data_IF_822548885011
#
_entry.id   IF_822548885011
#
_cell.length_a   1.000
_cell.length_b   1.000
_cell.length_c   1.000
_cell.angle_alpha   90.00
_cell.angle_beta   90.00
_cell.angle_gamma   90.00
#
_symmetry.space_group_name_H-M   'P 1'
#
loop_
_entity.id
_entity.type
_entity.pdbx_description
1 polymer ?
#
# COMPACT_ATOMS: atom_id res chain seq x y z
N UNK A 1 -11.07 21.68 -7.03
CA UNK A 1 -12.20 21.20 -5.92
C UNK A 1 -11.68 21.61 -5.06
N UNK A 2 -10.30 21.65 -4.20
CA UNK A 2 -9.84 21.69 -2.77
C UNK A 2 -10.16 23.76 -2.84
N UNK A 3 -9.74 24.49 -3.93
CA UNK A 3 -9.94 26.02 -3.82
C UNK A 3 -11.75 26.37 -3.88
N UNK A 4 -12.52 25.81 -4.45
CA UNK A 4 -13.87 25.90 -3.93
C UNK A 4 -14.57 25.24 -2.32
N UNK A 5 -13.78 23.92 -2.25
CA UNK A 5 -14.46 23.70 -1.20
C UNK A 5 -13.74 24.49 0.19
N UNK A 6 -12.70 24.82 0.01
CA UNK A 6 -12.40 26.02 1.00
C UNK A 6 -13.38 26.95 1.40
N UNK A 7 -14.33 27.40 0.49
CA UNK A 7 -14.96 28.79 0.19
C UNK A 7 -16.36 28.68 0.59
N UNK A 8 -16.65 27.32 0.80
CA UNK A 8 -18.05 26.40 1.11
C UNK A 8 -18.38 26.96 2.44
N UNK A 9 -19.32 27.73 2.56
CA UNK A 9 -20.01 28.33 3.71
C UNK A 9 -20.98 27.44 4.66
N UNK A 10 -20.98 26.08 4.00
CA UNK A 10 -21.51 25.34 4.50
C UNK A 10 -20.96 24.11 5.83
N UNK A 11 -21.52 23.40 6.10
CA UNK A 11 -20.69 22.02 6.74
C UNK A 11 -20.31 21.11 5.89
N UNK A 12 -19.45 20.70 5.81
CA UNK A 12 -18.45 19.28 5.31
C UNK A 12 -18.07 18.22 5.77
N UNK A 13 -18.79 17.23 5.43
CA UNK A 13 -17.82 15.96 5.98
C UNK A 13 -17.26 15.31 5.04
N UNK A 14 -16.18 15.03 4.82
CA UNK A 14 -15.31 14.39 4.13
C UNK A 14 -14.64 12.96 4.66
N UNK A 15 -14.87 12.21 4.14
CA UNK A 15 -14.03 10.94 4.04
C UNK A 15 -13.15 10.73 3.18
N UNK A 16 -11.94 10.58 3.08
CA UNK A 16 -10.77 10.89 2.46
C UNK A 16 -9.61 10.06 2.71
N UNK A 17 -8.73 9.45 1.94
CA UNK A 17 -7.64 9.31 2.43
C UNK A 17 -6.08 9.79 1.69
N UNK A 18 -6.75 10.46 1.58
CA UNK A 18 -5.53 11.97 0.58
C UNK A 18 -5.32 12.86 1.92
N UNK A 19 -4.28 13.03 2.42
CA UNK A 19 -4.02 13.77 3.46
C UNK A 19 -3.90 15.05 3.23
N UNK A 20 -3.20 15.49 2.22
CA UNK A 20 -2.74 16.60 1.91
C UNK A 20 -4.29 17.49 1.03
N UNK A 21 -5.17 16.76 0.75
CA UNK A 21 -6.79 17.05 0.70
C UNK A 21 -7.24 17.49 2.08
N UNK A 22 -7.05 16.43 3.18
CA UNK A 22 -7.73 16.74 4.08
C UNK A 22 -7.16 17.56 4.87
N UNK A 23 -5.80 18.33 5.14
CA UNK A 23 -5.39 19.31 5.29
C UNK A 23 -5.54 20.82 4.77
N UNK A 24 -5.76 20.51 3.68
CA UNK A 24 -6.33 21.40 2.84
C UNK A 24 -7.58 22.68 3.52
N UNK A 25 -8.39 21.20 3.34
CA UNK A 25 -9.83 21.70 3.68
C UNK A 25 -10.75 21.21 5.01
N UNK A 26 -10.00 20.43 6.24
CA UNK A 26 -11.02 20.36 7.15
C UNK A 26 -10.06 21.09 7.99
N UNK A 27 -10.83 21.44 9.04
CA UNK A 27 -10.31 21.88 10.25
C UNK A 27 -10.83 21.36 12.02
N UNK A 28 -11.36 20.42 11.60
CA UNK A 28 -12.04 19.37 12.94
C UNK A 28 -11.81 17.99 11.94
N UNK A 29 -10.97 17.03 12.73
CA UNK A 29 -10.72 15.41 12.40
C UNK A 29 -11.94 14.81 13.71
N UNK A 30 -12.68 13.84 13.15
CA UNK A 30 -13.20 13.04 13.55
C UNK A 30 -12.69 11.54 13.02
N UNK A 31 -12.44 10.86 14.39
CA UNK A 31 -11.51 9.25 14.73
C UNK A 31 -12.33 8.64 15.12
N UNK A 32 -12.85 7.68 14.41
CA UNK A 32 -13.32 6.11 14.84
C UNK A 32 -12.78 5.26 14.97
N UNK A 33 -12.51 4.96 16.57
CA UNK A 33 -12.09 3.26 16.76
C UNK A 33 -12.63 2.86 18.24
N UNK A 34 -12.61 1.70 17.77
CA UNK A 34 -12.94 0.61 19.01
C UNK A 34 -14.48 0.99 19.28
N UNK A 35 -15.25 1.33 18.23
CA UNK A 35 -16.48 1.87 17.80
C UNK A 35 -17.15 3.15 18.95
N UNK A 36 -16.17 3.87 18.86
CA UNK A 36 -16.67 5.46 19.51
C UNK A 36 -15.71 5.85 18.89
N UNK A 37 -16.51 7.65 18.86
CA UNK A 37 -16.32 8.54 17.72
C UNK A 37 -15.69 9.56 18.63
N UNK A 38 -14.12 9.42 18.03
CA UNK A 38 -13.48 10.71 19.22
C UNK A 38 -13.31 11.89 18.11
N UNK A 39 -13.65 13.66 18.88
CA UNK A 39 -13.13 14.50 17.71
C UNK A 39 -12.19 15.25 18.19
N UNK A 40 -11.61 15.63 17.28
CA UNK A 40 -10.02 16.51 17.55
C UNK A 40 -9.95 17.68 16.91
N UNK A 41 -9.74 18.66 17.46
CA UNK A 41 -9.32 20.11 16.60
C UNK A 41 -8.56 20.22 15.86
N UNK A 42 -8.44 20.84 14.84
CA UNK A 42 -7.67 20.66 13.57
C UNK A 42 -7.51 20.01 12.28
N UNK A 43 -6.48 19.98 11.46
CA UNK A 43 -6.42 19.45 10.05
C UNK A 43 -5.46 17.98 10.56
N UNK A 44 -6.18 17.25 9.88
CA UNK A 44 -5.38 15.63 10.07
C UNK A 44 -4.23 15.62 10.25
N UNK A 45 -3.04 16.09 10.31
CA UNK A 45 -1.50 16.16 10.01
C UNK A 45 -1.62 16.81 11.89
N UNK A 46 -2.30 17.94 12.53
CA UNK A 46 -2.60 18.07 13.72
C UNK A 46 -3.52 17.19 14.49
N UNK A 47 -4.04 16.09 14.39
CA UNK A 47 -5.02 14.88 14.51
C UNK A 47 -3.96 14.08 14.78
N UNK A 48 -2.74 13.51 14.16
CA UNK A 48 -1.99 12.55 13.88
C UNK A 48 -0.95 13.01 15.66
N UNK A 49 -0.66 14.34 14.90
CA UNK A 49 0.35 14.81 16.42
C UNK A 49 -0.14 14.44 17.91
N UNK A 50 -1.36 14.95 17.44
CA UNK A 50 -1.96 14.88 18.90
C UNK A 50 -2.26 13.12 19.44
N UNK A 51 -2.44 12.22 18.40
CA UNK A 51 -2.83 10.82 18.40
C UNK A 51 -1.55 10.65 19.12
N UNK A 52 -0.43 10.65 18.26
CA UNK A 52 1.19 10.64 18.79
C UNK A 52 1.37 10.67 19.94
N UNK A 53 1.64 11.91 20.31
CA UNK A 53 1.63 12.53 21.71
C UNK A 53 0.85 11.77 22.99
N UNK A 54 -0.38 11.60 22.96
CA UNK A 54 -1.07 10.72 23.34
C UNK A 54 -0.43 9.33 23.48
N UNK A 55 -0.60 8.41 22.34
CA UNK A 55 -0.04 7.06 22.94
C UNK A 55 1.46 6.86 23.64
N UNK A 56 2.46 7.96 23.07
CA UNK A 56 3.66 8.17 23.85
C UNK A 56 3.63 8.62 25.68
N UNK A 57 2.41 9.24 25.43
CA UNK A 57 2.11 9.40 27.15
C UNK A 57 1.70 8.11 27.75
N UNK A 58 0.80 7.56 27.25
CA UNK A 58 0.06 6.35 27.94
C UNK A 58 0.94 4.50 27.44
N UNK A 59 1.89 4.95 26.25
CA UNK A 59 3.07 3.75 26.53
C UNK A 59 3.98 4.17 27.69
N UNK A 60 4.23 5.38 27.90
CA UNK A 60 5.02 5.59 29.55
C UNK A 60 4.52 5.46 30.89
N UNK A 61 3.30 5.88 30.61
CA UNK A 61 2.34 5.20 32.18
C UNK A 61 2.35 3.78 31.95
N UNK A 62 2.03 3.45 31.12
CA UNK A 62 1.60 1.51 31.03
C UNK A 62 3.13 1.03 31.52
N UNK A 63 4.50 1.58 30.92
CA UNK A 63 5.86 0.96 31.39
C UNK A 63 6.19 1.42 32.82
N UNK A 64 5.62 2.59 33.30
CA UNK A 64 5.89 3.05 35.11
C UNK A 64 4.73 1.85 35.74
N UNK A 65 3.82 1.75 35.16
CA UNK A 65 2.95 0.98 35.81
C UNK A 65 3.27 -0.79 35.98
N UNK A 66 4.22 -1.38 34.81
CA UNK A 66 4.69 -2.70 34.82
C UNK A 66 5.77 -2.46 35.39
N UNK A 67 6.97 -1.34 36.02
CA UNK A 67 7.74 -1.28 36.43
C UNK A 67 7.38 -1.47 38.41
N UNK A 68 6.54 -1.16 38.65
CA UNK A 68 5.91 -0.90 39.47
C UNK A 68 5.15 -2.20 40.28
N UNK A 69 4.32 -2.70 39.16
CA UNK A 69 3.73 -3.78 39.59
C UNK A 69 4.86 -5.29 39.88
N UNK A 70 6.46 -5.26 39.13
CA UNK A 70 7.65 -5.63 38.96
C UNK A 70 7.98 -5.91 40.37
N UNK A 71 8.27 -4.77 40.71
CA UNK A 71 9.36 -4.28 41.89
C UNK A 71 8.06 -4.63 43.66
N UNK A 72 6.78 -4.66 43.07
CA UNK A 72 5.30 -5.22 44.42
C UNK A 72 5.93 -6.45 44.56
N UNK A 73 5.71 -7.09 42.94
CA UNK A 73 5.94 -8.89 43.08
C UNK A 73 7.02 -9.30 43.92
N UNK A 74 8.00 -8.81 43.19
CA UNK A 74 9.24 -9.21 43.85
C UNK A 74 9.95 -8.82 45.59
N UNK A 75 8.88 -8.16 46.00
CA UNK A 75 9.17 -7.49 47.31
C UNK A 75 7.73 -8.62 47.86
N UNK A 76 6.78 -9.19 47.42
CA UNK A 76 6.22 -10.11 47.90
C UNK A 76 6.40 -11.28 47.68
N UNK A 77 7.39 -11.80 47.20
CA UNK A 77 8.13 -12.99 47.03
C UNK A 77 8.95 -13.08 48.07
N UNK A 78 9.77 -12.09 47.90
CA UNK A 78 10.69 -11.88 49.23
C UNK A 78 10.25 -11.81 50.63
N UNK A 79 9.32 -11.20 50.81
CA UNK A 79 8.72 -11.39 52.27
C UNK A 79 7.24 -12.52 52.61
N UNK A 80 7.20 -13.15 51.82
CA UNK A 80 5.72 -13.94 52.05
C UNK A 80 6.46 -15.37 52.46
N UNK A 81 7.18 -15.81 52.85
CA UNK A 81 8.00 -16.61 53.81
C UNK A 81 8.44 -16.53 55.00
N UNK A 82 8.14 -14.92 55.34
CA UNK A 82 8.62 -13.98 56.87
C UNK A 82 7.35 -14.33 57.53
N UNK A 83 6.76 -15.12 58.85
CA UNK A 83 5.91 -14.04 59.79
C UNK A 83 5.89 -13.06 59.90
N UNK A 84 6.58 -12.01 60.35
CA UNK A 84 6.46 -10.88 60.91
C UNK A 84 5.96 -10.28 60.16
N UNK A 85 6.57 -10.57 58.77
CA UNK A 85 5.94 -9.43 57.34
C UNK A 85 4.82 -9.87 56.41
N UNK A 86 3.91 -11.02 57.18
CA UNK A 86 3.30 -11.08 56.34
C UNK A 86 2.09 -10.41 56.30
N UNK A 87 1.66 -9.75 57.56
CA UNK A 87 0.64 -8.81 57.19
C UNK A 87 0.94 -7.11 55.97
N UNK A 88 2.31 -7.08 55.77
CA UNK A 88 2.97 -5.99 55.03
C UNK A 88 2.55 -6.90 53.82
N UNK A 89 2.83 -7.94 53.27
CA UNK A 89 3.17 -8.81 51.91
C UNK A 89 1.40 -8.55 51.82
N UNK A 90 0.50 -9.13 52.34
CA UNK A 90 -0.78 -9.20 52.08
C UNK A 90 -1.55 -7.20 51.91
N UNK A 91 -1.08 -6.32 52.69
CA UNK A 91 -1.38 -5.01 52.00
C UNK A 91 -0.69 -4.77 50.87
N UNK A 92 0.13 -5.35 50.53
CA UNK A 92 0.91 -4.71 49.24
C UNK A 92 0.28 -6.24 48.43
N UNK A 93 -0.26 -6.88 48.29
CA UNK A 93 -1.22 -7.89 46.87
C UNK A 93 -2.36 -7.23 47.17
N UNK A 94 -3.01 -6.40 48.16
CA UNK A 94 -4.19 -5.80 48.03
C UNK A 94 -4.33 -4.21 47.24
N UNK A 95 -2.72 -3.67 47.24
CA UNK A 95 -2.34 -2.19 46.84
C UNK A 95 -2.17 -3.12 45.16
N UNK A 96 -1.62 -3.91 44.89
CA UNK A 96 -1.12 -4.71 43.56
C UNK A 96 -2.89 -4.92 42.65
N UNK A 97 -3.84 -5.56 43.73
CA UNK A 97 -5.49 -5.80 42.82
C UNK A 97 -5.81 -4.49 42.41
N UNK A 98 -5.24 -3.45 43.36
CA UNK A 98 -6.26 -2.01 42.87
C UNK A 98 -5.79 -1.43 42.04
N UNK A 99 -3.80 -1.81 41.65
CA UNK A 99 -4.50 -0.96 40.61
C UNK A 99 -4.99 -1.21 39.48
N UNK A 100 -5.15 -0.12 38.44
CA UNK A 100 -5.78 0.19 37.53
C UNK A 100 -4.60 -0.41 36.14
N UNK A 101 -4.73 -1.23 35.93
CA UNK A 101 -4.05 -1.90 34.68
C UNK A 101 -4.26 -1.00 33.35
N UNK A 102 -3.24 -0.24 33.46
CA UNK A 102 -3.49 0.75 31.89
C UNK A 102 -3.05 0.09 30.52
N UNK A 103 -4.04 -0.43 29.93
CA UNK A 103 -4.58 -1.34 28.74
C UNK A 103 -3.11 -0.75 27.56
N UNK A 104 -2.24 -1.33 27.22
CA UNK A 104 -1.51 -0.79 26.58
C UNK A 104 -2.55 -0.11 25.10
N UNK A 105 -2.19 0.97 24.97
CA UNK A 105 -2.58 1.37 23.61
C UNK A 105 -2.35 -0.13 22.52
N UNK A 106 -3.01 -0.89 21.98
CA UNK A 106 -2.67 -1.37 20.81
C UNK A 106 -2.60 0.07 19.97
N UNK A 107 -1.49 0.17 20.51
CA UNK A 107 -0.66 0.81 18.67
C UNK A 107 -0.72 -0.52 17.90
N UNK A 108 -1.72 0.02 17.11
CA UNK A 108 -1.66 -0.84 15.86
C UNK A 108 -0.05 -0.95 15.58
N UNK A 109 0.39 -2.13 15.68
CA UNK A 109 1.90 -2.51 15.75
C UNK A 109 1.79 -2.18 13.97
N UNK A 110 3.10 -1.03 14.21
CA UNK A 110 3.13 -0.23 12.93
C UNK A 110 3.31 -1.19 11.79
N UNK A 111 2.50 -1.77 11.03
CA UNK A 111 2.58 -2.63 10.01
C UNK A 111 3.35 -2.44 9.25
N UNK A 112 4.30 -3.02 8.76
CA UNK A 112 5.46 -3.20 8.17
C UNK A 112 5.91 -4.48 7.13
N UNK A 113 6.23 -3.81 6.15
CA UNK A 113 6.75 -5.50 5.62
C UNK A 113 7.80 -5.43 4.71
N UNK A 114 8.93 -6.24 4.09
CA UNK A 114 10.01 -5.74 3.01
C UNK A 114 9.55 -6.70 2.18
N UNK A 115 10.26 -6.07 0.92
CA UNK A 115 10.08 -7.14 -0.49
C UNK A 115 11.82 -7.70 -0.05
N UNK A 116 11.59 -8.59 -0.17
CA UNK A 116 13.40 -9.75 -0.30
C UNK A 116 13.86 -8.81 -1.75
N UNK A 117 15.46 -8.92 -1.29
CA UNK A 117 16.04 -8.80 -2.49
C UNK A 117 15.88 -9.59 -3.31
N UNK A 118 15.80 -8.81 -5.00
CA UNK A 118 15.23 -9.71 -6.24
C UNK A 118 16.65 -10.70 -6.31
N UNK A 119 16.18 -11.76 -6.81
CA UNK A 119 17.23 -13.40 -7.09
C UNK A 119 18.11 -12.89 -8.58
N UNK A 120 17.25 -11.81 -9.31
CA UNK A 120 18.04 -11.59 -10.63
C UNK A 120 17.47 -10.11 -11.01
N UNK A 121 18.33 -9.27 -11.68
CA UNK A 121 18.41 -8.16 -12.41
C UNK A 121 18.70 -7.77 -13.55
N UNK A 122 17.61 -8.44 -14.44
CA UNK A 122 18.15 -8.35 -16.03
C UNK A 122 18.29 -6.81 -16.27
N UNK A 123 18.71 -6.32 -17.38
CA UNK A 123 19.37 -4.89 -17.32
C UNK A 123 19.69 -4.99 -19.05
N UNK A 124 18.68 -4.41 -20.23
CA UNK A 124 17.50 -4.12 -19.62
C UNK A 124 16.47 -4.79 -19.08
N UNK A 125 15.63 -4.52 -17.87
CA UNK A 125 14.41 -5.28 -17.45
C UNK A 125 13.61 -5.03 -18.49
N UNK A 126 12.80 -4.38 -19.59
CA UNK A 126 12.36 -4.02 -20.80
C UNK A 126 12.95 -3.50 -21.89
N UNK A 127 12.61 -3.47 -22.66
CA UNK A 127 12.81 -2.91 -24.30
C UNK A 127 11.77 -3.26 -25.34
N UNK A 128 11.26 -2.00 -25.41
CA UNK A 128 9.87 -1.12 -26.19
C UNK A 128 10.03 -0.54 -27.20
N UNK A 129 10.29 -2.09 -28.57
CA UNK A 129 10.64 -1.05 -30.14
C UNK A 129 9.55 -0.97 -30.76
N UNK A 130 9.21 0.40 -31.49
CA UNK A 130 8.01 0.83 -31.96
C UNK A 130 6.73 0.05 -31.67
N UNK A 131 6.35 0.46 -30.08
CA UNK A 131 5.66 -0.75 -29.84
C UNK A 131 4.19 0.51 -29.53
N UNK A 132 2.83 -0.25 -30.10
CA UNK A 132 1.81 -0.16 -30.29
C UNK A 132 0.76 -0.24 -29.13
N UNK A 133 0.12 0.28 -28.68
CA UNK A 133 -1.06 -0.12 -27.82
C UNK A 133 -2.01 0.23 -27.77
N UNK A 134 -3.30 -0.51 -27.72
CA UNK A 134 -5.23 -0.33 -27.75
C UNK A 134 -5.66 -0.73 -26.47
N UNK A 135 -6.94 -0.38 -26.88
CA UNK A 135 -7.71 -1.00 -25.72
C UNK A 135 -7.93 -2.00 -26.04
N UNK A 136 -8.60 -3.29 -25.19
CA UNK A 136 -8.95 -4.91 -25.69
C UNK A 136 -10.70 -4.33 -26.30
N UNK A 137 -10.64 -4.94 -27.45
CA UNK A 137 -12.24 -4.48 -28.72
C UNK A 137 -13.01 -5.31 -27.32
N UNK A 138 -14.01 -4.58 -27.64
CA UNK A 138 -15.04 -4.82 -26.70
C UNK A 138 -16.11 -5.94 -27.86
N UNK A 139 -15.74 -6.04 -28.84
CA UNK A 139 -16.45 -7.41 -29.61
C UNK A 139 -15.37 -7.39 -30.78
N UNK A 140 -15.09 -9.09 -30.73
CA UNK A 140 -14.46 -9.27 -32.06
C UNK A 140 -14.78 -9.13 -33.57
N UNK A 141 -15.56 -7.83 -33.75
CA UNK A 141 -16.23 -7.57 -35.13
C UNK A 141 -15.47 -6.99 -36.00
N UNK A 142 -14.79 -8.01 -37.12
CA UNK A 142 -14.23 -8.09 -38.26
C UNK A 142 -13.33 -6.44 -38.53
N UNK A 143 -14.52 -5.62 -38.89
CA UNK A 143 -14.48 -4.01 -39.31
C UNK A 143 -14.31 -2.91 -38.86
N UNK A 144 -13.77 -2.73 -37.71
CA UNK A 144 -13.32 -1.84 -36.66
C UNK A 144 -12.17 -1.60 -36.99
N UNK A 145 -11.27 -0.54 -37.89
CA UNK A 145 -9.96 0.24 -37.19
C UNK A 145 -9.57 -0.51 -35.76
N UNK A 146 -8.65 -0.84 -35.73
CA UNK A 146 -8.04 -1.07 -34.68
C UNK A 146 -7.88 0.68 -33.52
N UNK A 147 -8.24 0.88 -32.39
CA UNK A 147 -8.04 2.14 -31.97
C UNK A 147 -7.05 2.49 -30.84
N UNK A 148 -5.87 3.01 -32.00
CA UNK A 148 -4.53 3.65 -31.10
C UNK A 148 -4.53 4.56 -29.83
N UNK A 149 -4.47 3.80 -28.62
CA UNK A 149 -4.08 4.65 -27.90
C UNK A 149 -2.98 5.86 -27.64
N UNK A 150 -1.60 4.65 -27.46
CA UNK A 150 -0.06 4.46 -27.89
C UNK A 150 0.40 4.69 -28.93
N UNK A 151 1.12 5.60 -29.56
CA UNK A 151 1.66 4.55 -30.36
C UNK A 151 3.52 5.03 -30.76
N UNK A 152 3.57 3.59 -31.55
CA UNK A 152 5.56 4.09 -31.61
C UNK A 152 6.16 4.41 -30.36
N UNK A 153 6.27 3.83 -29.25
CA UNK A 153 6.95 3.76 -28.10
C UNK A 153 8.34 2.77 -28.02
N UNK A 154 9.93 3.80 -27.87
CA UNK A 154 10.83 3.39 -27.87
C UNK A 154 11.40 3.87 -26.84
N UNK A 155 11.53 2.58 -25.93
CA UNK A 155 11.99 2.91 -24.80
C UNK A 155 12.73 2.22 -23.61
N UNK A 156 13.52 1.91 -23.07
CA UNK A 156 13.96 0.80 -22.18
C UNK A 156 13.71 1.13 -20.63
N UNK A 157 12.97 0.31 -20.19
CA UNK A 157 12.89 0.60 -18.69
C UNK A 157 14.43 -0.81 -17.73
N UNK A 158 15.40 -0.34 -17.16
CA UNK A 158 16.36 -0.20 -16.91
C UNK A 158 16.42 -0.83 -15.21
N UNK A 159 17.28 -2.02 -15.13
CA UNK A 159 17.43 -2.39 -13.53
C UNK A 159 17.52 -1.56 -12.40
N UNK A 160 17.12 -1.73 -11.41
CA UNK A 160 16.73 -0.28 -10.17
C UNK A 160 16.20 0.77 -10.10
N UNK A 161 15.38 1.28 -12.01
CA UNK A 161 14.54 2.22 -12.28
C UNK A 161 13.77 2.68 -11.72
N UNK A 162 13.51 4.06 -10.81
CA UNK A 162 11.80 4.42 -10.19
C UNK A 162 10.93 5.14 -10.84
N UNK A 163 10.06 4.57 -12.00
CA UNK A 163 9.58 5.82 -12.83
C UNK A 163 8.43 5.93 -12.36
N UNK A 164 8.08 7.27 -12.32
CA UNK A 164 6.43 7.47 -12.26
C UNK A 164 5.44 7.90 -13.84
N UNK A 165 4.20 7.46 -13.82
CA UNK A 165 3.46 7.54 -14.93
C UNK A 165 2.75 8.59 -14.65
N UNK A 166 3.29 10.15 -15.07
CA UNK A 166 1.91 10.66 -15.51
C UNK A 166 1.21 10.79 -16.67
N UNK A 167 -0.18 11.72 -16.86
CA UNK A 167 -0.58 12.05 -17.89
C UNK A 167 -2.13 12.42 -17.37
N UNK A 168 -2.90 12.75 -18.21
CA UNK A 168 -4.53 12.72 -17.30
C UNK A 168 -5.06 12.06 -18.12
N UNK A 169 -6.51 11.58 -17.10
CA UNK A 169 -7.29 10.39 -17.35
C UNK A 169 -7.71 10.22 -18.55
N UNK A 170 -8.07 8.85 -19.28
CA UNK A 170 -7.85 8.48 -20.18
C UNK A 170 -6.96 8.75 -21.49
N UNK A 171 -5.64 8.74 -20.59
CA UNK A 171 -4.49 8.93 -21.80
C UNK A 171 -4.04 7.66 -22.42
N UNK A 172 -4.34 6.66 -21.33
CA UNK A 172 -3.75 5.44 -21.71
C UNK A 172 -2.87 4.79 -21.03
N UNK A 173 -2.40 5.96 -19.68
CA UNK A 173 -1.33 4.65 -18.10
C UNK A 173 -1.82 3.57 -18.06
N UNK A 174 -3.32 3.32 -17.99
CA UNK A 174 -3.30 1.96 -17.07
C UNK A 174 -3.22 0.83 -18.23
N UNK A 175 -3.61 1.26 -19.62
CA UNK A 175 -3.01 0.10 -20.66
C UNK A 175 -1.61 -0.29 -20.79
N UNK A 176 -1.29 0.96 -20.98
CA UNK A 176 0.76 0.51 -20.64
C UNK A 176 0.87 -0.41 -19.93
N UNK A 177 0.48 -0.17 -18.76
CA UNK A 177 1.23 -0.47 -17.56
C UNK A 177 0.47 -2.14 -17.62
N UNK A 178 -0.84 -2.42 -18.11
CA UNK A 178 -1.14 -3.50 -18.52
C UNK A 178 -0.84 -4.51 -19.18
N UNK A 179 -0.21 -3.61 -20.54
CA UNK A 179 0.42 -4.16 -21.73
C UNK A 179 1.92 -4.34 -21.11
N UNK A 180 2.01 -3.94 -20.49
CA UNK A 180 3.73 -4.71 -19.40
C UNK A 180 3.37 -5.77 -18.98
N UNK A 181 2.60 -5.57 -17.87
CA UNK A 181 2.19 -6.82 -17.22
C UNK A 181 1.66 -7.86 -17.76
N UNK A 182 1.52 -7.92 -18.69
CA UNK A 182 1.08 -8.85 -20.06
C UNK A 182 0.07 -9.30 -19.89
N UNK A 183 -1.40 -8.48 -19.18
CA UNK A 183 -2.43 -8.52 -19.10
C UNK A 183 -3.08 -8.33 -20.46
N UNK A 184 -2.90 -7.43 -21.36
CA UNK A 184 -3.18 -7.07 -22.72
C UNK A 184 -1.65 -7.61 -23.92
N UNK A 185 -2.09 -7.58 -24.86
CA UNK A 185 -0.66 -7.82 -25.55
C UNK A 185 -0.96 -6.61 -26.40
N UNK A 186 0.39 -6.11 -26.98
CA UNK A 186 1.09 -4.81 -27.86
C UNK A 186 0.16 -5.06 -29.45
N UNK A 187 -0.40 -3.95 -30.02
CA UNK A 187 -0.62 -4.05 -31.16
C UNK A 187 0.05 -4.57 -32.63
N UNK A 188 1.19 -3.78 -31.99
CA UNK A 188 2.16 -3.56 -32.60
C UNK A 188 3.79 -3.19 -32.76
N UNK A 189 5.12 -3.87 -32.57
CA UNK A 189 6.11 -3.62 -32.39
C UNK A 189 6.49 -4.58 -31.73
N UNK A 190 8.02 -4.02 -30.86
CA UNK A 190 8.68 -5.92 -30.26
C UNK A 190 8.39 -5.15 -28.77
N UNK A 191 8.05 -5.91 -28.03
CA UNK A 191 8.60 -5.97 -26.63
C UNK A 191 8.96 -7.08 -25.76
N UNK A 192 10.25 -6.53 -26.09
CA UNK A 192 11.44 -7.56 -25.56
C UNK A 192 11.50 -7.86 -23.72
N UNK A 193 11.74 -8.95 -22.95
CA UNK A 193 12.24 -9.01 -21.87
C UNK A 193 12.98 -9.13 -21.58
N UNK A 194 13.62 -8.77 -20.38
CA UNK A 194 15.23 -9.46 -19.53
C UNK A 194 15.18 -10.84 -19.58
N UNK A 195 16.04 -11.74 -19.50
CA UNK A 195 16.08 -12.91 -18.77
C UNK A 195 15.96 -13.13 -17.17
N UNK A 196 14.57 -13.51 -16.69
CA UNK A 196 14.38 -13.65 -15.48
C UNK A 196 13.83 -12.50 -14.95
N UNK A 197 13.08 -11.64 -16.00
CA UNK A 197 11.88 -11.03 -15.67
C UNK A 197 10.81 -11.86 -14.97
N UNK A 198 10.76 -10.88 -13.43
CA UNK A 198 9.85 -11.23 -12.48
C UNK A 198 8.75 -9.91 -12.07
N UNK A 199 7.58 -10.07 -12.48
CA UNK A 199 6.72 -8.84 -12.55
C UNK A 199 5.94 -9.21 -11.66
N UNK A 200 5.63 -8.53 -10.14
CA UNK A 200 4.37 -8.34 -9.54
C UNK A 200 3.69 -6.66 -10.08
N UNK A 201 2.65 -7.42 -10.09
CA UNK A 201 1.41 -6.11 -10.88
C UNK A 201 0.41 -6.24 -9.30
N UNK A 202 -0.08 -4.91 -9.45
CA UNK A 202 -0.83 -4.62 -8.43
C UNK A 202 -1.91 -3.56 -9.15
N UNK A 203 -3.15 -3.78 -9.39
CA UNK A 203 -4.39 -2.61 -9.65
C UNK A 203 -5.33 -2.96 -9.29
N UNK A 204 -5.97 -2.14 -8.99
CA UNK A 204 -7.92 -1.76 -8.22
C UNK A 204 -8.08 -3.75 -8.95
N UNK A 205 -7.98 -3.76 -10.29
CA UNK A 205 -8.39 -5.43 -11.28
C UNK A 205 -8.24 -6.35 -10.32
N UNK A 206 -6.96 -6.39 -9.46
CA UNK A 206 -6.76 -7.66 -9.04
C UNK A 206 -7.31 -8.20 -7.44
N UNK A 207 -7.78 -7.25 -7.58
CA UNK A 207 -9.26 -7.54 -5.94
C UNK A 207 -10.20 -8.19 -6.47
N UNK A 208 -10.51 -8.45 -7.63
CA UNK A 208 -11.41 -8.85 -8.41
C UNK A 208 -11.49 -10.31 -8.84
N UNK A 209 -9.63 -10.41 -8.85
CA UNK A 209 -9.47 -11.90 -8.87
C UNK A 209 -9.45 -12.64 -7.86
N UNK A 210 -9.80 -12.24 -6.83
CA UNK A 210 -10.03 -12.91 -5.59
C UNK A 210 -10.89 -13.68 -5.39
N UNK A 211 -11.29 -14.63 -5.41
CA UNK A 211 -12.11 -15.70 -5.05
C UNK A 211 -12.74 -15.82 -3.60
N UNK A 212 -13.98 -14.85 -3.99
CA UNK A 212 -14.70 -14.73 -2.02
C UNK A 212 -15.06 -15.47 -1.46
N UNK A 213 -14.96 -16.98 -1.96
CA UNK A 213 -15.31 -18.44 -0.95
C UNK A 213 -14.13 -19.19 -0.45
N UNK A 214 -12.88 -18.34 -0.68
CA UNK A 214 -11.61 -18.85 -0.26
C UNK A 214 -11.44 -17.53 0.74
N UNK A 215 -10.82 -18.10 1.36
CA UNK A 215 -9.57 -17.65 2.86
C UNK A 215 -8.57 -17.55 2.20
N UNK A 216 -7.41 -16.64 3.20
CA UNK A 216 -6.27 -15.65 2.96
C UNK A 216 -5.16 -17.36 2.35
N UNK A 217 -5.52 -18.36 3.08
CA UNK A 217 -4.26 -19.47 3.08
C UNK A 217 -4.84 -20.45 1.86
N UNK A 218 -5.84 -20.44 1.40
CA UNK A 218 -6.49 -21.00 0.74
C UNK A 218 -5.51 -20.22 -0.69
N UNK A 219 -6.02 -18.90 -0.88
CA UNK A 219 -5.18 -18.09 -1.97
C UNK A 219 -3.73 -18.48 -1.97
N UNK A 220 -3.05 -18.48 -0.72
CA UNK A 220 -1.22 -18.38 -0.71
C UNK A 220 -1.06 -19.82 -1.44
N UNK A 221 -2.04 -20.97 -0.64
CA UNK A 221 -1.64 -22.61 -1.79
C UNK A 221 -1.92 -22.71 -3.05
N UNK A 222 -3.15 -21.84 -3.09
CA UNK A 222 -3.26 -21.79 -5.43
C UNK A 222 -2.61 -21.22 -5.19
N UNK A 223 -1.75 -20.27 -5.11
CA UNK A 223 -0.49 -19.40 -5.51
C UNK A 223 0.66 -20.09 -6.17
N UNK A 224 0.94 -21.41 -4.79
CA UNK A 224 2.09 -21.94 -4.37
C UNK A 224 1.55 -22.95 -5.75
N UNK A 225 0.57 -24.06 -5.95
CA UNK A 225 0.05 -24.45 -7.11
C UNK A 225 0.83 -24.16 -8.24
N UNK A 226 0.09 -23.22 -8.50
CA UNK A 226 0.17 -22.45 -9.48
C UNK A 226 1.22 -22.09 -9.64
N UNK A 227 2.36 -21.34 -9.20
CA UNK A 227 4.09 -21.22 -9.38
C UNK A 227 4.46 -22.57 -9.58
N UNK A 228 4.39 -23.74 -8.82
CA UNK A 228 5.03 -24.77 -8.94
C UNK A 228 4.61 -26.22 -10.31
N UNK A 229 3.59 -25.68 -10.98
CA UNK A 229 3.11 -25.84 -12.04
C UNK A 229 3.73 -25.48 -13.41
N UNK A 230 4.11 -24.36 -13.02
CA UNK A 230 4.96 -23.29 -14.39
C UNK A 230 6.07 -23.30 -13.86
N UNK A 231 6.93 -23.91 -13.03
CA UNK A 231 8.56 -24.03 -12.48
C UNK A 231 8.70 -23.06 -12.41
N UNK A 232 8.13 -21.77 -11.35
CA UNK A 232 8.65 -19.96 -11.24
C UNK A 232 8.70 -20.02 -9.98
N UNK A 233 8.65 -20.72 -9.20
CA UNK A 233 9.15 -20.93 -7.23
C UNK A 233 11.00 -20.60 -7.86
N UNK A 234 11.25 -19.92 -6.78
CA UNK A 234 12.44 -18.51 -6.52
C UNK A 234 12.90 -19.27 -5.37
N UNK A 235 12.97 -20.28 -4.57
CA UNK A 235 13.02 -20.43 -3.69
C UNK A 235 12.43 -19.86 -2.37
N UNK A 236 11.03 -19.77 -2.32
CA UNK A 236 10.08 -19.53 -1.14
C UNK A 236 9.85 -21.23 -0.80
N UNK A 237 9.85 -20.40 0.45
CA UNK A 237 8.84 -21.49 1.58
C UNK A 237 7.09 -21.78 1.21
N UNK A 238 7.32 -22.43 0.89
CA UNK A 238 5.80 -23.35 0.45
C UNK A 238 5.14 -24.35 1.45
N UNK A 239 5.89 -24.41 2.43
CA UNK A 239 4.96 -25.21 3.81
C UNK A 239 3.93 -24.45 4.49
N UNK A 240 2.82 -25.39 4.39
CA UNK A 240 1.47 -24.56 5.27
C UNK A 240 2.00 -23.30 6.47
N UNK A 241 2.86 -23.96 7.20
CA UNK A 241 3.33 -23.02 8.32
C UNK A 241 4.22 -21.85 7.77
N UNK A 242 4.96 -21.95 6.90
CA UNK A 242 5.70 -20.89 6.24
C UNK A 242 4.90 -19.86 5.73
N UNK A 243 3.38 -20.20 4.90
CA UNK A 243 2.47 -19.65 4.44
C UNK A 243 2.03 -18.72 5.71
N UNK A 244 1.49 -18.94 6.67
CA UNK A 244 0.78 -18.88 7.89
C UNK A 244 1.19 -17.83 8.53
N UNK A 245 3.14 -17.86 8.52
CA UNK A 245 3.62 -16.65 9.24
C UNK A 245 4.25 -16.25 8.50
N UNK A 246 3.83 -15.82 7.16
CA UNK A 246 3.99 -14.75 5.95
C UNK A 246 2.78 -14.12 6.01
N UNK A 247 1.42 -14.81 6.19
CA UNK A 247 -0.14 -13.93 6.09
C UNK A 247 0.15 -13.21 7.41
N UNK A 248 1.09 -13.74 8.70
CA UNK A 248 0.85 -12.79 9.92
C UNK A 248 1.61 -11.75 9.45
N UNK A 249 3.07 -11.72 8.67
CA UNK A 249 3.31 -10.65 8.67
C UNK A 249 2.24 -9.30 7.79
N UNK A 250 1.23 -9.42 7.53
CA UNK A 250 0.32 -8.86 6.52
C UNK A 250 -0.88 -8.79 7.48
N UNK A 251 -0.33 -8.63 8.70
CA UNK A 251 -1.72 -9.02 9.51
C UNK A 251 -3.34 -9.46 9.52
N UNK A 252 -2.85 -10.71 8.63
CA UNK A 252 -3.57 -12.23 8.70
C UNK A 252 -3.24 -12.96 9.81
N UNK A 253 -3.29 -12.73 10.95
CA UNK A 253 -3.24 -13.50 11.96
C UNK A 253 -5.00 -14.03 12.77
N UNK A 254 -4.05 -15.20 13.69
CA UNK A 254 -5.45 -16.03 14.44
C UNK A 254 -6.65 -16.51 13.41
N UNK A 255 -7.56 -16.07 13.89
CA UNK A 255 -9.00 -16.61 12.88
C UNK A 255 -9.18 -16.11 11.53
N UNK A 256 -8.32 -14.73 11.06
CA UNK A 256 -8.61 -13.73 9.74
C UNK A 256 -8.08 -14.62 9.22
N UNK A 257 -7.01 -15.86 8.77
CA UNK A 257 -6.28 -16.28 8.14
C UNK A 257 -7.47 -17.44 7.16
N UNK A 258 -8.57 -17.44 8.02
CA UNK A 258 -9.63 -18.58 7.88
C UNK A 258 -10.83 -17.79 7.93
N UNK A 259 -10.76 -16.33 7.46
CA UNK A 259 -11.96 -15.73 7.34
C UNK A 259 -11.98 -15.68 5.40
N UNK A 260 -13.50 -15.88 5.27
CA UNK A 260 -13.69 -15.70 3.41
C UNK A 260 -13.63 -14.37 2.87
N UNK A 261 -12.97 -14.29 1.75
CA UNK A 261 -12.28 -12.83 1.45
C UNK A 261 -13.31 -11.86 1.13
N UNK A 262 -14.72 -13.03 0.82
CA UNK A 262 -15.75 -12.39 0.12
C UNK A 262 -16.46 -11.42 1.81
N UNK A 263 -16.68 -11.38 2.83
CA UNK A 263 -16.10 -11.02 4.12
C UNK A 263 -15.65 -9.40 4.00
N UNK A 264 -14.37 -9.95 3.81
CA UNK A 264 -13.23 -8.88 3.86
C UNK A 264 -13.78 -7.61 3.32
N UNK A 265 -13.29 -6.41 3.88
CA UNK A 265 -13.04 -4.90 3.85
C UNK A 265 -12.26 -4.58 2.32
N UNK A 266 -12.52 -3.91 1.63
CA UNK A 266 -11.85 -3.21 0.60
C UNK A 266 -9.82 -3.44 0.63
N UNK A 267 -9.85 -2.47 1.50
CA UNK A 267 -8.08 -2.54 2.47
C UNK A 267 -7.94 -3.92 2.96
N UNK A 268 -8.16 -4.68 3.15
CA UNK A 268 -7.80 -6.32 3.67
C UNK A 268 -7.42 -6.90 2.32
N UNK A 269 -8.65 -6.58 1.41
CA UNK A 269 -8.42 -7.65 0.11
C UNK A 269 -6.98 -6.88 -0.34
N UNK A 270 -6.81 -5.65 -0.16
CA UNK A 270 -5.75 -4.99 -1.26
C UNK A 270 -4.25 -5.17 -0.42
N UNK A 271 -4.44 -5.60 0.95
CA UNK A 271 -3.25 -6.04 1.60
C UNK A 271 -2.70 -7.24 1.49
N UNK A 272 -4.12 -8.09 1.11
CA UNK A 272 -4.21 -9.61 0.85
C UNK A 272 -2.90 -9.70 -0.75
N UNK A 273 -3.67 -9.03 -1.94
CA UNK A 273 -3.30 -8.75 -2.95
C UNK A 273 -1.49 -8.40 -2.58
N UNK A 274 -1.57 -7.34 -2.07
CA UNK A 274 -0.31 -7.52 -1.95
C UNK A 274 0.91 -8.13 -1.06
N UNK A 275 0.47 -9.19 -0.33
CA UNK A 275 0.91 -10.28 0.52
C UNK A 275 1.42 -10.87 -0.59
N UNK A 276 0.26 -11.48 -1.28
CA UNK A 276 0.84 -12.32 -2.72
C UNK A 276 1.98 -12.17 -3.67
N UNK A 277 1.70 -10.72 -4.01
CA UNK A 277 2.84 -9.96 -4.88
C UNK A 277 4.00 -10.37 -4.24
N UNK A 278 4.19 -9.93 -3.00
CA UNK A 278 5.43 -9.86 -2.12
C UNK A 278 5.81 -11.02 -2.01
N UNK A 279 5.03 -11.70 -1.83
CA UNK A 279 5.56 -13.61 -1.37
C UNK A 279 6.22 -14.28 -2.83
N UNK A 280 5.60 -13.77 -4.11
CA UNK A 280 6.59 -14.13 -5.62
C UNK A 280 7.73 -13.20 -5.80
N UNK A 281 8.56 -12.49 -5.04
CA UNK A 281 9.82 -12.27 -4.77
C UNK A 281 10.13 -11.60 -6.65
N UNK A 282 9.24 -10.29 -7.04
CA UNK A 282 9.12 -9.55 -8.30
C UNK A 282 10.53 -8.94 -8.06
N UNK A 283 11.02 -8.70 -9.11
CA UNK A 283 11.93 -7.92 -9.76
C UNK A 283 11.93 -6.76 -10.38
N UNK A 284 10.66 -6.44 -10.88
CA UNK A 284 9.57 -5.51 -11.70
C UNK A 284 8.17 -5.28 -10.78
N UNK A 285 8.17 -3.99 -9.95
CA UNK A 285 6.87 -3.70 -10.14
C UNK A 285 6.06 -2.73 -10.67
N UNK A 286 5.32 -3.22 -11.12
CA UNK A 286 3.98 -2.44 -11.17
C UNK A 286 3.13 -1.81 -10.65
N UNK A 287 2.65 -0.72 -10.40
CA UNK A 287 1.45 -0.97 -9.56
C UNK A 287 0.78 0.62 -10.36
N UNK A 288 -0.72 0.32 -10.05
CA UNK A 288 -1.76 0.67 -10.99
C UNK A 288 -2.63 1.43 -9.96
N UNK A 289 -2.38 2.78 -9.46
CA UNK A 289 -3.30 3.50 -8.58
C UNK A 289 -3.34 2.44 -7.17
N UNK A 290 -2.23 1.91 -6.44
CA UNK A 290 -2.17 1.56 -5.45
C UNK A 290 -2.97 1.74 -4.02
N UNK A 291 -3.17 3.45 -3.92
CA UNK A 291 -3.52 4.06 -2.75
C UNK A 291 -4.94 3.95 -2.66
N UNK A 292 -5.85 3.42 -3.67
CA UNK A 292 -7.18 4.20 -3.82
C UNK A 292 -8.43 2.80 -2.70
N UNK A 293 -7.46 2.35 -2.59
CA UNK A 293 -7.99 0.54 -1.87
C UNK A 293 -7.02 0.81 -0.50
N UNK A 294 -5.77 1.42 -0.21
CA UNK A 294 -5.38 1.53 0.92
C UNK A 294 -6.03 2.24 1.80
N UNK A 295 -5.67 1.56 3.79
CA UNK A 295 -5.70 2.59 4.43
C UNK A 295 -4.70 3.03 4.99
N UNK A 296 -4.17 4.25 5.46
CA UNK A 296 -3.18 4.44 5.71
C UNK A 296 -2.04 4.28 6.24
N UNK A 297 -2.24 3.16 7.38
CA UNK A 297 -1.42 2.43 7.88
C UNK A 297 -0.79 1.33 6.27
N UNK A 298 -1.48 1.16 5.42
CA UNK A 298 -0.89 0.19 4.64
C UNK A 298 -0.25 0.93 3.05
N UNK A 299 -0.56 2.47 3.25
CA UNK A 299 0.09 3.08 2.31
C UNK A 299 1.22 3.37 2.66
N UNK A 300 1.87 4.07 4.00
CA UNK A 300 3.23 4.13 4.82
C UNK A 300 3.50 3.27 4.51
N UNK A 301 3.44 1.35 4.68
CA UNK A 301 3.90 0.47 4.93
C UNK A 301 4.63 0.20 3.74
N UNK A 302 3.85 0.99 2.43
CA UNK A 302 4.27 0.55 0.96
C UNK A 302 5.42 1.29 0.19
N UNK A 303 4.81 3.00 1.13
CA UNK A 303 5.90 3.49 0.97
C UNK A 303 7.24 3.37 0.76
N UNK A 304 7.41 2.82 2.86
CA UNK A 304 8.65 2.68 3.20
C UNK A 304 9.46 0.93 2.05
N UNK A 305 8.03 0.49 2.44
CA UNK A 305 9.08 -0.91 1.43
C UNK A 305 9.23 -0.72 0.25
N UNK A 306 8.52 0.32 -0.62
CA UNK A 306 8.69 0.53 -2.05
C UNK A 306 10.77 1.15 -2.13
N UNK A 307 10.77 2.10 -1.36
CA UNK A 307 11.66 2.83 -1.04
C UNK A 307 13.07 1.79 -0.85
N UNK A 308 12.68 0.61 0.05
CA UNK A 308 13.94 -0.37 0.26
C UNK A 308 13.93 -1.27 -0.69
N UNK A 309 13.03 -1.45 -1.49
CA UNK A 309 13.29 -2.25 -2.23
C UNK A 309 14.29 -1.88 -4.22
N UNK A 310 14.92 -3.13 -4.14
CA UNK A 310 16.20 -2.97 -4.65
C UNK A 310 15.77 -3.32 -6.52
N UNK A 311 14.66 -3.74 -6.74
CA UNK A 311 14.30 -3.95 -7.76
C UNK A 311 13.98 -2.72 -8.62
N UNK A 312 13.28 -2.91 -9.93
CA UNK A 312 12.19 -1.37 -10.48
C UNK A 312 11.45 -1.44 -9.96
N UNK A 313 10.92 -0.08 -10.23
CA UNK A 313 9.39 0.56 -9.69
C UNK A 313 8.66 1.07 -10.88
N UNK A 314 7.54 0.80 -11.86
CA UNK A 314 6.53 1.58 -12.23
C UNK A 314 5.25 2.06 -11.55
N UNK A 315 5.47 3.23 -11.10
CA UNK A 315 4.32 3.85 -10.27
C UNK A 315 3.36 4.82 -11.35
N UNK A 316 2.07 4.30 -11.38
CA UNK A 316 1.01 5.28 -11.87
C UNK A 316 0.33 5.35 -10.25
N UNK A 317 -0.06 6.96 -10.42
CA UNK A 317 -0.49 7.33 -9.25
C UNK A 317 -1.50 8.50 -9.04
N UNK A 318 -2.42 8.82 -8.71
CA UNK A 318 -3.15 10.43 -8.27
C UNK A 318 -2.27 10.31 -6.95
N UNK A 319 -1.33 9.98 -5.98
CA UNK A 319 -1.42 10.47 -4.66
C UNK A 319 -0.02 10.92 -5.19
N UNK A 320 0.60 12.17 -5.13
CA UNK A 320 1.72 13.11 -5.00
C UNK A 320 2.61 12.78 -4.42
N UNK A 321 2.16 12.31 -2.86
CA UNK A 321 2.79 12.18 -1.43
C UNK A 321 3.82 10.95 -1.86
N UNK A 322 3.23 10.26 -2.11
CA UNK A 322 3.78 8.30 -2.72
C UNK A 322 4.45 8.25 -4.26
N UNK A 323 4.46 9.57 -4.92
CA UNK A 323 5.19 9.21 -6.16
C UNK A 323 6.29 10.61 -5.55
N UNK A 324 6.16 11.11 -4.99
CA UNK A 324 7.59 12.51 -4.59
C UNK A 324 8.37 11.58 -4.10
N UNK A 325 8.04 10.08 -2.87
CA UNK A 325 8.55 9.24 -2.10
C UNK A 325 9.43 8.14 -2.72
N UNK A 326 9.03 7.98 -4.13
CA UNK A 326 8.84 6.75 -4.30
C UNK A 326 9.59 6.53 -5.88
N UNK A 327 9.41 7.63 -6.89
CA UNK A 327 9.87 7.97 -8.14
C UNK A 327 11.16 8.87 -8.01
N UNK A 328 11.86 8.92 -9.06
CA UNK A 328 12.99 9.58 -9.53
C UNK A 328 13.35 10.05 -10.48
N UNK A 329 12.67 9.67 -11.39
CA UNK A 329 12.21 10.19 -12.91
C UNK A 329 10.66 9.78 -13.22
N UNK A 330 9.92 10.23 -14.18
CA UNK A 330 8.96 10.49 -14.59
C UNK A 330 8.56 10.26 -16.13
N UNK A 331 7.44 9.53 -16.91
CA UNK A 331 7.21 9.74 -18.07
C UNK A 331 5.85 10.31 -18.17
N UNK A 332 5.75 11.05 -18.86
CA UNK A 332 4.65 11.47 -19.37
C UNK A 332 3.41 10.85 -20.31
N UNK A 333 2.65 10.34 -20.03
CA UNK A 333 1.79 9.76 -21.58
C UNK A 333 0.61 10.63 -21.99
N UNK A 334 0.77 11.72 -23.06
CA UNK A 334 -0.10 12.34 -23.58
C UNK A 334 0.13 12.59 -25.38
N UNK A 335 -0.99 12.78 -25.65
CA UNK A 335 -1.21 13.18 -27.06
C UNK A 335 -0.86 11.65 -27.85
N UNK A 336 -1.27 10.49 -27.64
CA UNK A 336 -0.78 9.18 -28.42
C UNK A 336 0.47 8.93 -27.64
N UNK A 337 1.06 8.87 -27.43
CA UNK A 337 2.88 8.88 -27.19
C UNK A 337 3.44 9.33 -26.35
N UNK A 338 4.31 8.39 -25.26
CA UNK A 338 5.22 8.45 -23.91
C UNK A 338 6.45 9.35 -24.17
N UNK A 339 6.68 10.17 -23.54
CA UNK A 339 7.69 11.12 -23.24
C UNK A 339 8.47 10.81 -21.74
N UNK A 340 9.70 11.50 -21.56
CA UNK A 340 10.52 11.56 -20.17
C UNK A 340 9.84 13.09 -19.90
N UNK A 341 9.65 13.19 -19.04
CA UNK A 341 9.13 14.18 -18.34
C UNK A 341 10.20 15.05 -16.93
N UNK A 342 10.45 15.87 -18.07
CA UNK A 342 11.69 16.71 -17.36
C UNK A 342 11.20 17.97 -16.59
N UNK A 343 11.40 17.43 -15.23
CA UNK A 343 10.50 18.61 -13.96
C UNK A 343 9.79 18.04 -12.87
N UNK A 344 9.36 18.72 -11.89
CA UNK A 344 9.17 17.70 -11.00
C UNK A 344 7.39 17.75 -10.93
N UNK A 345 6.85 17.45 -9.29
CA UNK A 345 5.20 16.73 -10.02
C UNK A 345 4.49 18.60 -9.84
N UNK A 346 5.54 19.42 -9.73
CA UNK A 346 4.48 20.79 -9.49
C UNK A 346 4.96 21.40 -10.78
N UNK A 347 5.97 21.36 -11.63
CA UNK A 347 5.64 21.70 -13.08
C UNK A 347 4.95 20.48 -13.98
N UNK A 348 4.46 19.38 -13.85
CA UNK A 348 3.58 18.62 -14.26
C UNK A 348 1.93 19.01 -13.70
N UNK A 349 1.86 19.78 -12.32
CA UNK A 349 0.71 20.34 -12.22
C UNK A 349 0.54 21.70 -12.76
N UNK A 350 1.89 22.36 -13.17
CA UNK A 350 1.71 23.58 -13.82
C UNK A 350 1.09 23.49 -15.21
N UNK A 351 1.57 22.18 -16.02
CA UNK A 351 1.59 21.52 -17.57
C UNK A 351 0.10 21.26 -17.54
N UNK A 352 -0.78 20.32 -16.85
CA UNK A 352 -2.16 20.24 -16.15
C UNK A 352 -3.08 21.35 -16.24
N UNK A 353 -2.59 22.75 -15.61
CA UNK A 353 -3.46 23.95 -15.49
C UNK A 353 -3.51 24.29 -17.22
N UNK A 354 -2.09 24.33 -17.65
CA UNK A 354 -2.27 25.17 -18.96
C UNK A 354 -2.73 24.62 -20.03
N UNK A 355 -2.85 23.02 -19.98
CA UNK A 355 -3.34 22.24 -20.59
C UNK A 355 -4.97 22.36 -20.49
N UNK A 356 -5.30 22.44 -19.24
CA UNK A 356 -6.95 23.01 -18.86
C UNK A 356 -7.70 23.91 -19.68
N UNK A 357 -6.74 25.12 -19.62
CA UNK A 357 -7.22 26.40 -20.13
C UNK A 357 -7.45 26.65 -21.62
N UNK A 358 -6.44 25.96 -22.47
CA UNK A 358 -6.36 26.11 -23.94
C UNK A 358 -6.90 24.85 -24.55
N UNK A 359 -7.78 24.47 -23.38
CA UNK A 359 -9.14 23.21 -24.21
C UNK A 359 -10.19 23.45 -22.98
N UNK A 360 -10.44 25.32 -22.76
CA UNK A 360 -11.56 25.74 -22.59
C UNK A 360 -11.67 26.95 -23.75
N UNK A 361 -10.49 27.61 -24.46
CA UNK A 361 -10.60 28.34 -25.37
C UNK A 361 -10.53 28.08 -26.28
N UNK A 362 -10.01 26.55 -26.63
CA UNK A 362 -10.35 25.81 -28.09
C UNK A 362 -12.18 25.34 -28.23
#
# INVERSE_FOLDING_TARGET
>A
LEAWLKKYEGTLIVISHDREFLDAITNVTMHIENSKLTRYSGNYTSFEDLRSEQMALQQSAFSKQQDKIAHLQKFIARFKAKASKAKQAQSRVKALDRMEKVAPLLAEADFTFDFKEPANLPNPMLSMQNVCFRYPALSESVDQAPIYIVKNVNRSVLAGQRLGILGANGQGKSTFVKTIARVLKPLEGELTEGRGLSIGYFAQQELDVLNPSDNPLEHMIGLVKKLTSENRLSGQATREQDLRGFLGMFNFGGDMIFQRVGSMSGGEKARLVLCMIVWQRPNLLLLDEPTNHLDLATREALAMALNEFEGTVMLVSHDRALLRSVCDEFWMVSKGGIKPFDGDLEDYQRYLLEEAKLAREN
#
